data_IF_169102320482
#
_entry.id   IF_169102320482
#
_cell.length_a   1.000
_cell.length_b   1.000
_cell.length_c   1.000
_cell.angle_alpha   90.00
_cell.angle_beta   90.00
_cell.angle_gamma   90.00
#
_symmetry.space_group_name_H-M   'P 1'
#
loop_
_entity.id
_entity.type
_entity.pdbx_description
1 polymer ?
#
# COMPACT_ATOMS: atom_id res chain seq x y z
N UNK A 1 -20.09 7.00 -20.46
CA UNK A 1 -18.41 7.61 -20.44
C UNK A 1 -17.39 6.60 -20.01
N UNK A 2 -16.32 5.93 -20.61
CA UNK A 2 -15.14 5.31 -20.06
C UNK A 2 -14.63 5.90 -19.38
N UNK A 3 -14.40 5.46 -18.23
CA UNK A 3 -13.09 6.24 -17.45
C UNK A 3 -11.98 5.94 -18.09
N UNK A 4 -11.08 7.20 -18.18
CA UNK A 4 -9.71 7.13 -18.53
C UNK A 4 -8.64 6.28 -17.05
N UNK A 5 -9.41 6.30 -16.30
CA UNK A 5 -8.59 5.31 -15.21
C UNK A 5 -9.73 4.65 -14.10
N UNK A 6 -9.09 3.55 -14.35
CA UNK A 6 -10.11 2.60 -12.44
C UNK A 6 -9.84 2.30 -11.25
N UNK A 7 -10.51 2.15 -10.69
CA UNK A 7 -9.78 1.43 -9.21
C UNK A 7 -8.91 0.07 -9.01
N UNK A 8 -7.29 0.49 -8.63
CA UNK A 8 -6.81 -0.73 -9.32
C UNK A 8 -6.67 -1.06 -7.49
N UNK A 9 -6.22 -0.49 -6.16
CA UNK A 9 -6.34 -1.04 -5.05
C UNK A 9 -6.85 -0.20 -3.90
N UNK A 10 -7.03 -0.35 -2.87
CA UNK A 10 -6.50 0.33 -1.68
C UNK A 10 -5.26 0.06 -0.82
N UNK A 11 -4.75 1.41 -0.01
CA UNK A 11 -3.84 1.07 0.70
C UNK A 11 -3.67 1.32 1.87
N UNK A 12 -3.76 0.58 2.52
CA UNK A 12 -2.83 0.93 4.19
C UNK A 12 -2.06 0.88 4.20
N UNK A 13 -1.33 2.30 4.98
CA UNK A 13 0.40 1.98 5.68
C UNK A 13 -0.06 1.93 7.12
N UNK A 14 1.06 1.18 7.31
CA UNK A 14 1.08 0.85 9.21
C UNK A 14 2.97 0.95 9.28
N UNK A 15 2.85 1.42 10.71
CA UNK A 15 4.40 1.43 11.23
C UNK A 15 5.00 0.11 10.89
N UNK A 16 4.82 -0.82 10.76
CA UNK A 16 5.52 -2.12 10.40
C UNK A 16 4.38 -2.94 10.07
N UNK A 17 5.06 -4.37 9.27
CA UNK A 17 3.50 -4.94 7.97
C UNK A 17 2.55 -5.74 9.55
N UNK A 18 3.27 -6.39 10.31
CA UNK A 18 2.88 -7.30 11.01
C UNK A 18 1.48 -6.06 11.63
N UNK A 19 1.96 -5.33 12.29
CA UNK A 19 0.62 -4.42 12.65
C UNK A 19 -0.06 -3.77 11.72
N UNK A 20 0.35 -3.95 10.85
CA UNK A 20 -1.11 -3.46 9.41
C UNK A 20 -1.52 -5.14 8.97
N UNK A 21 -0.97 -6.12 8.92
CA UNK A 21 -1.82 -7.45 8.75
C UNK A 21 -3.09 -7.42 9.81
N UNK A 22 -2.61 -7.37 10.89
CA UNK A 22 -3.31 -7.78 12.30
C UNK A 22 -4.56 -6.76 12.12
N UNK A 23 -4.06 -5.46 11.96
CA UNK A 23 -5.25 -4.29 11.52
C UNK A 23 -6.06 -4.84 10.49
N UNK A 24 -6.02 -5.18 9.70
CA UNK A 24 -6.83 -5.58 8.68
C UNK A 24 -7.81 -6.76 9.13
N UNK A 25 -6.89 -7.93 9.78
CA UNK A 25 -7.57 -9.08 10.23
C UNK A 25 -8.71 -8.54 11.32
N UNK A 26 -7.97 -7.39 11.86
CA UNK A 26 -9.08 -7.83 13.15
C UNK A 26 -10.59 -6.24 12.34
N UNK A 27 -10.15 -5.78 11.11
CA UNK A 27 -11.08 -5.20 10.67
C UNK A 27 -12.24 -6.27 9.58
N UNK A 28 -11.75 -6.95 9.17
CA UNK A 28 -12.06 -7.65 7.61
C UNK A 28 -12.47 -9.24 8.04
N UNK A 29 -11.74 -10.08 9.54
CA UNK A 29 -11.68 -11.63 9.14
C UNK A 29 -10.76 -11.82 8.72
N UNK A 30 -9.71 -11.49 7.36
CA UNK A 30 -9.74 -12.19 6.95
C UNK A 30 -7.66 -11.64 6.97
N UNK A 31 -6.39 -12.69 7.07
CA UNK A 31 -5.08 -12.02 6.68
C UNK A 31 -4.25 -11.79 5.17
N UNK A 32 -4.11 -10.88 5.56
CA UNK A 32 -3.53 -10.52 3.77
C UNK A 32 -2.01 -11.60 4.22
N UNK A 33 -1.93 -11.93 2.42
CA UNK A 33 -0.98 -12.89 2.30
C UNK A 33 0.27 -11.83 1.94
N UNK A 34 1.37 -12.75 2.49
CA UNK A 34 3.11 -11.79 1.93
C UNK A 34 3.20 -11.45 0.75
N UNK A 35 3.46 -10.15 0.16
CA UNK A 35 3.77 -9.59 -0.79
C UNK A 35 5.01 -9.74 -1.67
N UNK A 36 5.94 -8.78 -1.74
CA UNK A 36 6.76 -8.21 -2.48
C UNK A 36 7.59 -7.34 -1.20
N UNK A 37 8.97 -7.00 -1.89
CA UNK A 37 9.60 -6.19 -1.54
C UNK A 37 9.73 -5.23 -2.70
N UNK A 38 9.67 -3.84 -2.41
CA UNK A 38 10.41 -2.78 -3.73
C UNK A 38 11.81 -2.38 -3.24
N UNK A 39 12.12 -2.58 -3.36
CA UNK A 39 14.29 -2.23 -3.21
C UNK A 39 14.20 -0.81 -3.72
N UNK A 40 13.72 -0.08 -4.47
CA UNK A 40 13.57 1.42 -4.90
C UNK A 40 13.01 2.15 -3.96
N UNK A 41 12.07 1.88 -2.97
CA UNK A 41 11.43 2.74 -2.09
C UNK A 41 11.65 2.04 -0.58
N UNK A 42 12.74 1.07 -0.20
CA UNK A 42 12.81 0.58 0.52
C UNK A 42 11.40 0.45 1.50
N UNK A 43 10.54 -0.30 0.49
CA UNK A 43 8.90 -1.20 1.58
C UNK A 43 8.95 -2.22 1.23
N UNK A 44 8.30 -2.90 1.86
CA UNK A 44 7.81 -3.97 1.64
C UNK A 44 6.08 -4.15 2.09
N UNK A 45 5.13 -5.39 1.59
CA UNK A 45 3.77 -5.35 1.71
C UNK A 45 3.33 -7.18 1.95
N UNK A 46 2.27 -6.74 2.30
CA UNK A 46 0.97 -8.09 2.01
C UNK A 46 -0.11 -7.38 1.23
N UNK A 47 -0.76 -8.44 0.97
CA UNK A 47 -2.16 -8.37 -0.08
C UNK A 47 -3.23 -9.06 0.21
N UNK A 48 -4.15 -8.68 -0.14
CA UNK A 48 -5.49 -9.20 0.06
C UNK A 48 -6.14 -8.89 -1.00
N UNK A 49 -7.03 -9.99 -2.17
CA UNK A 49 -7.24 -9.62 -2.91
C UNK A 49 -9.33 -9.48 -2.72
N UNK A 50 -9.86 -8.90 -3.21
CA UNK A 50 -11.10 -8.26 -3.13
C UNK A 50 -11.33 -8.11 -4.45
N UNK A 51 -11.05 -8.75 -5.17
CA UNK A 51 -11.79 -9.11 -6.99
C UNK A 51 -10.82 -9.49 -7.78
N UNK A 52 -11.83 -9.49 -9.37
CA UNK A 52 -10.57 -9.90 -9.93
C UNK A 52 -9.56 -8.91 -10.03
N UNK A 53 -9.81 -7.81 -10.36
CA UNK A 53 -8.98 -6.77 -10.80
C UNK A 53 -8.37 -5.37 -9.38
N UNK A 54 -8.99 -6.16 -8.42
CA UNK A 54 -9.11 -5.12 -7.25
C UNK A 54 -8.46 -5.89 -5.87
N UNK A 55 -7.32 -5.50 -5.40
CA UNK A 55 -6.42 -5.52 -3.93
C UNK A 55 -7.01 -4.57 -2.76
N UNK A 56 -6.55 -5.13 -1.80
CA UNK A 56 -6.05 -4.44 -0.57
C UNK A 56 -4.65 -4.11 -0.17
N UNK A 57 -3.89 -3.41 -0.33
CA UNK A 57 -2.18 -3.24 -0.12
C UNK A 57 -2.28 -3.09 1.43
N UNK A 58 -1.52 -4.22 2.05
CA UNK A 58 -0.77 -3.40 3.46
C UNK A 58 0.60 -3.14 3.58
N UNK A 59 0.87 -1.49 3.20
CA UNK A 59 2.57 -1.27 2.88
C UNK A 59 3.55 -0.99 4.06
N UNK A 60 4.65 -1.13 4.11
CA UNK A 60 5.34 -0.53 5.44
C UNK A 60 7.10 -0.47 5.12
N UNK A 61 7.55 0.50 5.59
CA UNK A 61 9.15 0.42 5.68
C UNK A 61 9.54 -0.89 5.65
N UNK A 62 10.24 -1.20 4.80
CA UNK A 62 11.09 -2.63 5.32
C UNK A 62 12.83 -1.83 6.41
N UNK A 63 12.11 -2.67 7.37
CA UNK A 63 13.84 -2.27 8.14
C UNK A 63 14.74 -3.00 7.69
N UNK A 64 14.89 -3.93 7.30
CA UNK A 64 15.93 -4.39 6.04
C UNK A 64 16.69 -3.83 4.94
N UNK A 65 15.70 -3.16 4.35
CA UNK A 65 16.35 -2.17 3.17
C UNK A 65 17.22 -1.08 3.59
N UNK A 66 17.84 -1.00 2.60
CA UNK A 66 18.54 0.49 2.47
C UNK A 66 17.68 1.47 2.73
N UNK A 67 18.46 2.70 2.96
CA UNK A 67 17.29 4.19 2.85
C UNK A 67 17.83 4.04 1.46
N UNK A 68 16.43 4.80 0.94
CA UNK A 68 15.98 5.11 -0.67
C UNK A 68 16.88 6.40 -0.93
N UNK A 69 16.89 7.26 -0.01
CA UNK A 69 18.14 8.35 -0.11
C UNK A 69 16.46 9.68 -0.65
N UNK A 70 15.11 9.06 -0.95
CA UNK A 70 14.13 9.77 -1.59
C UNK A 70 13.38 9.58 -0.29
N UNK A 71 11.50 10.54 -0.53
CA UNK A 71 10.74 9.95 0.22
C UNK A 71 10.03 8.99 0.04
N UNK A 72 9.25 7.57 0.82
CA UNK A 72 8.75 6.54 0.75
C UNK A 72 7.08 7.06 -0.09
N UNK A 73 6.51 5.70 -0.46
CA UNK A 73 5.68 6.05 -0.53
C UNK A 73 4.30 6.24 0.46
N UNK A 74 3.16 7.22 -0.05
CA UNK A 74 2.53 7.59 1.33
C UNK A 74 2.96 7.81 2.52
N UNK A 75 3.88 8.84 2.22
CA UNK A 75 4.47 9.47 3.39
C UNK A 75 4.80 8.76 4.79
N UNK A 76 5.06 7.37 4.29
CA UNK A 76 5.70 6.36 5.25
C UNK A 76 7.28 7.00 6.34
N UNK A 77 7.65 7.73 5.75
CA UNK A 77 8.43 8.37 6.80
C UNK A 77 7.85 9.30 7.33
N UNK A 78 6.74 9.69 7.58
CA UNK A 78 6.79 10.75 8.63
C UNK A 78 5.50 10.10 9.58
N UNK A 79 5.55 8.79 9.37
CA UNK A 79 4.78 7.85 10.61
C UNK A 79 5.56 7.99 11.57
N UNK A 80 4.86 7.95 12.80
CA UNK A 80 5.33 7.88 14.07
C UNK A 80 5.79 6.58 14.66
N UNK A 81 6.29 5.90 15.30
CA UNK A 81 6.68 4.38 15.95
C UNK A 81 5.28 3.96 16.83
N UNK A 82 4.43 4.67 17.17
CA UNK A 82 3.46 4.49 17.28
C UNK A 82 2.08 4.38 17.01
N UNK A 83 2.15 5.32 15.87
CA UNK A 83 1.02 5.78 14.79
C UNK A 83 0.46 4.17 14.77
N UNK A 84 -0.90 4.34 14.52
CA UNK A 84 -2.05 3.36 14.40
C UNK A 84 -2.04 3.22 12.78
N UNK A 85 -2.16 1.87 11.83
CA UNK A 85 -2.29 1.25 10.96
C UNK A 85 -3.63 2.05 10.45
N UNK A 86 -3.78 2.39 9.14
CA UNK A 86 -4.87 3.36 8.36
C UNK A 86 -4.79 3.16 6.83
N UNK A 87 -6.30 3.09 6.78
CA UNK A 87 -6.54 3.62 5.17
C UNK A 87 -6.20 4.52 4.76
N UNK A 88 -5.07 5.25 4.11
CA UNK A 88 -4.74 5.79 3.35
C UNK A 88 -4.82 6.65 2.12
N UNK A 89 -4.48 5.41 1.29
CA UNK A 89 -5.19 6.00 -0.03
C UNK A 89 -5.38 5.02 -0.96
N UNK A 90 -6.14 5.22 -2.38
CA UNK A 90 -6.30 4.40 -3.06
C UNK A 90 -5.90 4.92 -4.52
N UNK A 91 -5.11 3.58 -5.49
CA UNK A 91 -4.31 3.72 -6.26
C UNK A 91 -5.15 3.61 -7.92
N UNK A 92 -5.57 4.18 -8.97
CA UNK A 92 -6.12 4.45 -10.36
C UNK A 92 -4.83 3.26 -10.93
N UNK A 93 -5.82 2.79 -11.99
CA UNK A 93 -4.75 2.15 -13.07
C UNK A 93 -5.40 2.74 -14.41
N UNK A 94 -4.17 2.99 -15.00
CA UNK A 94 -4.49 3.71 -16.26
C UNK A 94 -3.57 3.05 -17.66
N UNK A 95 -4.40 3.26 -18.77
CA UNK A 95 -3.28 2.99 -20.05
C UNK A 95 -2.73 4.06 -20.80
N UNK A 96 -3.16 5.39 -19.65
CA UNK A 96 -2.69 6.59 -20.28
C UNK A 96 -2.03 7.10 -19.28
N UNK A 97 -1.04 7.70 -18.77
CA UNK A 97 -0.78 8.32 -17.39
C UNK A 97 -0.83 9.62 -17.19
N UNK A 98 -0.22 9.84 -18.31
CA UNK A 98 -0.11 11.71 -19.33
C UNK A 98 -1.54 12.39 -19.00
N UNK A 99 -2.78 11.48 -19.90
CA UNK A 99 -3.86 11.86 -20.06
C UNK A 99 -4.41 12.01 -18.54
N UNK A 100 -4.04 10.74 -17.57
CA UNK A 100 -5.18 10.91 -16.44
C UNK A 100 -4.80 11.65 -15.32
N UNK A 101 -3.26 11.95 -15.24
CA UNK A 101 -2.31 13.24 -14.68
C UNK A 101 -2.88 14.80 -14.86
N UNK A 102 -3.31 14.73 -16.25
CA UNK A 102 -3.68 16.24 -16.55
C UNK A 102 -5.28 16.48 -15.78
#
# INVERSE_FOLDING_TARGET
MNAIATLDHLVVTAPNLKAGVQWVRDALGVTPELGGKHPRMGTHNCLLRLGEQTYLEVISADPNAPDPGRPRWFALDRMEPDASAQLAAWVARTTDIERSAA
#
